data_IF_753835437062
#
_entry.id   IF_753835437062
#
_cell.length_a   1.000
_cell.length_b   1.000
_cell.length_c   1.000
_cell.angle_alpha   90.00
_cell.angle_beta   90.00
_cell.angle_gamma   90.00
#
_symmetry.space_group_name_H-M   'P 1'
#
loop_
_entity.id
_entity.type
_entity.pdbx_description
1 polymer ?
#
# COMPACT_ATOMS: atom_id res chain seq x y z
N UNK A 1 13.96 22.54 -38.60
CA UNK A 1 13.30 21.06 -37.80
C UNK A 1 14.37 20.35 -36.90
N UNK A 2 13.73 20.07 -36.11
CA UNK A 2 14.79 19.35 -35.08
C UNK A 2 14.85 17.94 -35.32
N UNK A 3 16.22 17.55 -35.27
CA UNK A 3 16.10 16.15 -35.46
C UNK A 3 16.25 15.05 -34.33
N UNK A 4 16.02 13.84 -34.94
CA UNK A 4 15.62 12.92 -34.07
C UNK A 4 16.40 12.70 -32.69
N UNK A 5 17.85 13.13 -32.98
CA UNK A 5 18.23 12.99 -31.61
C UNK A 5 18.32 14.08 -30.25
N UNK A 6 17.43 15.46 -31.04
CA UNK A 6 16.93 16.25 -30.22
C UNK A 6 15.85 16.37 -29.31
N UNK A 7 14.76 15.41 -29.64
CA UNK A 7 13.41 14.65 -29.20
C UNK A 7 13.83 13.51 -27.66
N UNK A 8 15.12 13.60 -27.97
CA UNK A 8 15.07 12.66 -27.28
C UNK A 8 15.81 13.45 -25.75
N UNK A 9 16.01 14.07 -25.82
CA UNK A 9 16.93 15.55 -24.86
C UNK A 9 15.86 16.41 -24.23
N UNK A 10 14.40 16.38 -24.11
CA UNK A 10 13.48 16.75 -23.48
C UNK A 10 13.24 16.08 -22.01
N UNK A 11 15.00 15.44 -21.59
CA UNK A 11 14.69 14.01 -20.33
C UNK A 11 13.87 15.51 -19.04
N UNK A 12 12.50 15.92 -19.13
CA UNK A 12 12.16 16.44 -18.25
C UNK A 12 13.00 16.17 -16.88
N UNK A 13 13.81 16.62 -16.35
CA UNK A 13 14.73 16.53 -15.09
C UNK A 13 13.51 16.87 -14.14
N UNK A 14 12.49 15.48 -14.07
CA UNK A 14 11.69 15.80 -12.76
C UNK A 14 12.18 15.77 -11.56
N UNK A 15 12.15 17.11 -10.49
CA UNK A 15 12.02 17.14 -9.59
C UNK A 15 11.97 16.19 -8.84
N UNK A 16 12.87 15.01 -8.00
CA UNK A 16 12.76 13.82 -7.38
C UNK A 16 12.48 14.57 -6.11
N UNK A 17 11.13 14.91 -5.23
CA UNK A 17 10.49 15.64 -4.20
C UNK A 17 10.19 14.09 -3.41
N UNK A 18 10.58 12.87 -2.63
CA UNK A 18 10.67 12.19 -1.79
C UNK A 18 10.48 12.46 -0.74
N UNK A 19 8.84 12.00 -0.15
CA UNK A 19 8.01 12.56 0.90
C UNK A 19 8.59 11.36 1.72
N UNK A 20 8.93 11.54 3.05
CA UNK A 20 9.30 10.20 3.78
C UNK A 20 8.02 10.23 4.92
N UNK A 21 7.23 11.60 5.15
CA UNK A 21 6.26 11.67 5.79
C UNK A 21 4.52 10.69 5.12
N UNK A 22 4.35 11.10 4.02
CA UNK A 22 3.73 10.38 3.24
C UNK A 22 3.92 9.38 3.14
N UNK A 23 4.88 8.45 2.87
CA UNK A 23 5.29 6.76 2.57
C UNK A 23 5.57 6.42 3.83
N UNK A 24 5.78 7.22 5.16
CA UNK A 24 5.24 6.91 6.16
C UNK A 24 4.07 6.21 6.90
N UNK A 25 3.04 7.15 5.99
CA UNK A 25 1.51 7.28 6.75
C UNK A 25 1.18 6.11 5.88
N UNK A 26 1.76 5.66 4.35
CA UNK A 26 1.17 5.27 3.90
C UNK A 26 1.66 3.56 4.47
N UNK A 27 3.05 3.47 4.51
CA UNK A 27 3.10 2.31 5.20
C UNK A 27 2.25 1.71 6.35
N UNK A 28 2.32 2.50 7.43
CA UNK A 28 1.59 2.77 8.69
C UNK A 28 -0.26 2.37 8.63
N UNK A 29 -1.01 2.33 6.90
CA UNK A 29 -2.06 2.81 6.72
C UNK A 29 -2.40 1.28 6.38
N UNK A 30 -1.40 0.21 6.42
CA UNK A 30 -1.81 -1.04 5.90
C UNK A 30 -1.05 -1.69 6.61
N UNK A 31 -0.66 -1.63 7.90
CA UNK A 31 -0.19 -1.60 9.08
C UNK A 31 -0.33 -1.18 10.52
N UNK A 32 -0.92 -2.42 11.25
CA UNK A 32 -1.03 -1.82 12.95
C UNK A 32 0.15 -2.62 13.99
N UNK A 33 0.08 -1.51 14.62
CA UNK A 33 1.30 -1.98 16.11
C UNK A 33 0.56 -2.94 16.53
N UNK A 34 0.84 -3.96 17.13
CA UNK A 34 0.60 -4.98 17.96
C UNK A 34 1.54 -4.77 19.51
N UNK A 35 2.29 -3.39 19.63
CA UNK A 35 2.87 -3.16 20.68
C UNK A 35 4.84 -3.76 20.66
N UNK A 36 5.92 -3.56 21.25
CA UNK A 36 7.09 -3.96 21.49
C UNK A 36 7.52 -3.63 20.02
N UNK A 37 7.33 -2.82 19.51
CA UNK A 37 8.31 -2.11 18.14
C UNK A 37 7.64 -3.51 17.10
N UNK A 38 6.40 -4.18 16.98
CA UNK A 38 6.26 -5.14 16.12
C UNK A 38 4.73 -4.64 15.47
N UNK A 39 4.97 -5.19 14.69
CA UNK A 39 3.97 -4.61 13.25
C UNK A 39 3.31 -5.77 12.78
N UNK A 40 2.05 -5.50 12.32
CA UNK A 40 1.31 -6.96 11.77
C UNK A 40 0.82 -6.12 10.32
N UNK A 41 -0.09 -6.82 9.22
CA UNK A 41 -0.44 -6.25 8.74
C UNK A 41 -1.95 -6.60 8.36
N UNK A 42 -2.99 -5.50 8.04
CA UNK A 42 -4.43 -5.11 8.10
C UNK A 42 -4.97 -5.60 7.09
N UNK A 43 -6.18 -6.32 7.12
CA UNK A 43 -7.14 -6.79 5.84
C UNK A 43 -7.75 -5.59 5.62
N UNK A 44 -7.08 -5.74 3.96
CA UNK A 44 -7.81 -4.29 3.39
C UNK A 44 -9.25 -4.71 2.39
N UNK A 45 -9.77 -5.42 2.96
CA UNK A 45 -11.10 -5.65 2.18
C UNK A 45 -12.39 -5.40 2.91
N UNK A 46 -13.64 -4.60 2.07
CA UNK A 46 -14.37 -3.56 2.35
C UNK A 46 -15.35 -4.52 3.47
N UNK A 47 -16.05 -3.58 4.03
CA UNK A 47 -17.07 -4.48 4.98
C UNK A 47 -18.32 -4.03 4.07
N UNK A 48 -19.75 -4.59 4.44
CA UNK A 48 -20.77 -4.06 3.86
C UNK A 48 -21.28 -2.65 4.11
N UNK A 49 -20.45 -1.98 5.28
CA UNK A 49 -20.35 -0.69 5.75
C UNK A 49 -19.75 0.20 5.10
N UNK A 50 -18.80 0.00 3.98
CA UNK A 50 -18.21 0.41 2.84
C UNK A 50 -16.84 1.42 3.74
N UNK A 51 -16.65 0.71 5.00
CA UNK A 51 -14.85 0.70 5.73
C UNK A 51 -13.97 -0.47 5.41
N UNK A 52 -12.94 0.02 5.65
CA UNK A 52 -11.96 -1.24 5.54
C UNK A 52 -11.94 -1.85 6.45
N UNK A 53 -11.75 -3.35 6.97
CA UNK A 53 -11.89 -4.10 7.82
C UNK A 53 -11.09 -3.61 9.19
N UNK A 54 -9.69 -3.25 8.91
CA UNK A 54 -8.69 -3.06 9.59
C UNK A 54 -8.18 -4.50 11.02
N UNK A 55 -8.73 -5.30 10.57
CA UNK A 55 -8.52 -6.83 11.42
C UNK A 55 -7.15 -7.17 10.84
N UNK A 56 -6.21 -8.03 11.86
CA UNK A 56 -5.02 -8.54 11.49
C UNK A 56 -5.52 -9.51 10.15
N UNK A 57 -4.84 -9.69 9.25
CA UNK A 57 -4.04 -10.54 8.20
C UNK A 57 -3.74 -12.02 8.92
N UNK A 58 -4.42 -12.86 8.45
CA UNK A 58 -4.05 -14.25 8.86
C UNK A 58 -2.55 -14.48 7.64
N UNK A 59 -1.32 -15.27 8.70
CA UNK A 59 -0.46 -15.77 7.80
C UNK A 59 -0.87 -16.43 7.08
N UNK A 60 -1.25 -16.17 5.75
CA UNK A 60 -1.11 -16.79 4.08
C UNK A 60 -0.69 -15.87 3.03
N UNK A 61 0.43 -16.43 2.45
CA UNK A 61 1.61 -16.21 1.56
C UNK A 61 1.00 -14.74 0.63
N UNK A 62 0.05 -14.53 0.06
CA UNK A 62 -0.27 -13.37 -0.99
C UNK A 62 -1.57 -13.03 -0.59
N UNK A 63 -2.35 -12.64 0.20
CA UNK A 63 -3.97 -12.46 0.55
C UNK A 63 -3.81 -11.53 1.96
N UNK A 64 -3.79 -10.28 1.62
CA UNK A 64 -4.14 -8.96 2.77
C UNK A 64 -5.59 -9.44 3.18
N UNK A 65 -5.86 -10.64 3.83
CA UNK A 65 -7.35 -10.97 4.41
C UNK A 65 -7.29 -11.31 5.67
N UNK A 66 -8.09 -11.06 6.18
CA UNK A 66 -8.50 -11.66 8.13
C UNK A 66 -9.59 -12.91 7.77
N UNK A 67 -9.07 -13.70 8.54
CA UNK A 67 -10.16 -15.00 9.17
C UNK A 67 -11.63 -15.17 8.65
N UNK A 68 -11.99 -14.12 8.92
CA UNK A 68 -13.77 -13.84 9.20
C UNK A 68 -13.87 -13.46 6.74
N UNK A 69 -13.14 -12.93 6.43
CA UNK A 69 -13.06 -13.08 4.93
C UNK A 69 -13.13 -13.43 4.39
N UNK A 70 -11.88 -14.25 4.74
CA UNK A 70 -11.30 -15.52 4.20
C UNK A 70 -12.45 -16.73 3.82
N UNK A 71 -13.19 -16.80 5.08
CA UNK A 71 -14.25 -17.66 5.94
C UNK A 71 -15.43 -17.28 4.67
N UNK A 72 -16.30 -15.84 4.00
CA UNK A 72 -17.20 -15.45 3.69
C UNK A 72 -16.92 -15.39 2.29
N UNK A 73 -15.58 -15.46 1.39
CA UNK A 73 -15.53 -15.59 0.52
C UNK A 73 -15.74 -16.57 -0.47
N UNK A 74 -16.24 -17.91 0.06
CA UNK A 74 -16.55 -19.05 -0.62
C UNK A 74 -17.93 -18.43 -1.21
#
# INVERSE_FOLDING_TARGET
MKTRSQTILEKKELEFIFDFDEASAAWRSNKKSIGNGSYKYICEEICKNGKKCGQTCVQHDELFICKRHLLYKK
#
